data_IF_145464615270
#
_entry.id   IF_145464615270
#
_cell.length_a   1.000
_cell.length_b   1.000
_cell.length_c   1.000
_cell.angle_alpha   90.00
_cell.angle_beta   90.00
_cell.angle_gamma   90.00
#
_symmetry.space_group_name_H-M   'P 1'
#
loop_
_entity.id
_entity.type
_entity.pdbx_description
1 polymer ?
#
# COMPACT_ATOMS: atom_id res chain seq x y z
N UNK A 1 3.90 -25.82 -20.92
CA UNK A 1 4.00 -24.40 -20.88
C UNK A 1 5.18 -23.50 -20.51
N UNK A 2 5.59 -23.21 -20.93
CA UNK A 2 6.64 -21.90 -20.13
C UNK A 2 6.48 -21.19 -18.97
N UNK A 3 6.85 -21.19 -18.41
CA UNK A 3 6.66 -20.50 -16.33
C UNK A 3 6.13 -18.92 -16.97
N UNK A 4 6.36 -18.20 -18.10
CA UNK A 4 6.19 -16.82 -18.53
C UNK A 4 5.31 -16.71 -18.96
N UNK A 5 4.54 -17.66 -19.52
CA UNK A 5 3.01 -17.43 -20.51
C UNK A 5 1.79 -17.78 -18.93
N UNK A 6 2.30 -18.62 -18.34
CA UNK A 6 1.85 -18.92 -16.96
C UNK A 6 1.55 -17.31 -16.31
N UNK A 7 2.89 -17.08 -16.00
CA UNK A 7 2.71 -15.38 -15.17
C UNK A 7 1.79 -14.42 -16.34
N UNK A 8 1.88 -14.31 -17.16
CA UNK A 8 1.58 -13.49 -18.08
C UNK A 8 0.09 -13.82 -17.81
N UNK A 9 -0.73 -14.99 -17.80
CA UNK A 9 -1.98 -15.19 -18.14
C UNK A 9 -2.45 -14.82 -16.49
N UNK A 10 -1.79 -15.15 -15.51
CA UNK A 10 -2.22 -14.98 -14.41
C UNK A 10 -2.22 -13.54 -14.21
N UNK A 11 -1.19 -12.52 -14.63
CA UNK A 11 -1.48 -11.02 -14.24
C UNK A 11 -2.35 -10.21 -15.25
N UNK A 12 -2.08 -10.75 -16.54
CA UNK A 12 -3.75 -11.02 -17.27
C UNK A 12 -4.87 -10.95 -17.22
N UNK A 13 -5.17 -11.75 -15.61
CA UNK A 13 -6.67 -12.02 -15.42
C UNK A 13 -6.90 -11.10 -14.15
N UNK A 14 -5.89 -11.55 -12.96
CA UNK A 14 -6.13 -11.30 -11.66
C UNK A 14 -6.27 -9.96 -11.36
N UNK A 15 -5.46 -9.02 -11.54
CA UNK A 15 -5.51 -7.13 -11.42
C UNK A 15 -6.46 -6.91 -12.40
N UNK A 16 -7.30 -7.02 -13.85
CA UNK A 16 -7.95 -6.77 -14.20
C UNK A 16 -9.61 -6.93 -13.63
N UNK A 17 -9.76 -8.46 -13.34
CA UNK A 17 -10.77 -8.90 -12.41
C UNK A 17 -10.95 -7.92 -11.34
N UNK A 18 -10.14 -7.75 -10.04
CA UNK A 18 -10.27 -6.45 -9.34
C UNK A 18 -10.13 -5.14 -10.05
N UNK A 19 -9.73 -4.57 -11.03
CA UNK A 19 -10.31 -3.10 -11.50
C UNK A 19 -11.69 -3.57 -11.87
N UNK A 20 -12.43 -4.13 -12.51
CA UNK A 20 -13.45 -4.29 -12.10
C UNK A 20 -14.43 -4.22 -11.24
N UNK A 21 -14.20 -5.28 -10.19
CA UNK A 21 -14.77 -5.29 -8.82
C UNK A 21 -14.42 -3.92 -8.15
N UNK A 22 -13.28 -3.25 -8.07
CA UNK A 22 -13.01 -2.34 -7.00
C UNK A 22 -13.82 -1.29 -7.68
N UNK A 23 -14.55 -0.59 -8.59
CA UNK A 23 -15.12 0.72 -9.70
C UNK A 23 -16.42 -0.15 -9.06
N UNK A 24 -16.99 -1.86 -9.01
CA UNK A 24 -18.09 -1.82 -8.92
C UNK A 24 -18.55 -1.91 -7.56
N UNK A 25 -17.63 -1.91 -6.32
CA UNK A 25 -18.08 -1.42 -5.15
C UNK A 25 -17.53 0.06 -4.54
N UNK A 26 -17.37 0.83 -5.54
CA UNK A 26 -16.80 2.30 -5.10
C UNK A 26 -15.46 2.78 -5.13
N UNK A 27 -14.68 1.75 -4.73
CA UNK A 27 -12.96 1.89 -4.86
C UNK A 27 -12.52 2.63 -5.62
N UNK A 28 -11.88 4.00 -4.65
CA UNK A 28 -11.35 5.18 -5.51
C UNK A 28 -9.93 4.48 -5.80
N UNK A 29 -9.60 3.38 -5.02
CA UNK A 29 -7.81 2.79 -4.91
C UNK A 29 -7.80 1.35 -5.52
N UNK A 30 -8.27 1.07 -6.21
CA UNK A 30 -7.82 -0.18 -7.36
C UNK A 30 -6.86 -0.26 -7.46
N UNK A 31 -5.88 0.53 -8.11
CA UNK A 31 -4.97 0.36 -7.94
C UNK A 31 -3.84 0.60 -6.99
N UNK A 32 -3.72 0.22 -5.97
CA UNK A 32 -3.10 0.01 -4.98
C UNK A 32 -2.88 -1.12 -4.59
N UNK A 33 -3.75 -1.97 -5.46
CA UNK A 33 -3.89 -3.90 -5.04
C UNK A 33 -2.76 -4.09 -6.13
N UNK A 34 -2.68 -3.70 -6.66
CA UNK A 34 -1.42 -4.14 -7.91
C UNK A 34 0.02 -3.66 -7.63
N UNK A 35 0.13 -2.29 -7.21
CA UNK A 35 1.17 -2.03 -6.63
C UNK A 35 2.16 -2.71 -5.12
N UNK A 36 1.27 -3.13 -4.76
CA UNK A 36 0.95 -3.92 -3.20
C UNK A 36 1.35 -5.72 -3.59
N UNK A 37 0.81 -5.94 -4.99
CA UNK A 37 1.30 -7.29 -5.21
C UNK A 37 1.97 -7.32 -5.94
N UNK A 38 3.29 -6.22 -6.70
CA UNK A 38 4.68 -6.19 -6.99
C UNK A 38 5.18 -6.47 -5.73
N UNK A 39 4.99 -5.78 -4.60
CA UNK A 39 6.04 -6.11 -3.40
C UNK A 39 5.79 -7.47 -3.32
N UNK A 40 4.78 -8.73 -3.02
CA UNK A 40 4.53 -9.73 -2.75
C UNK A 40 5.51 -10.66 -3.84
N UNK A 41 5.67 -10.24 -5.55
CA UNK A 41 6.27 -10.96 -5.91
C UNK A 41 7.72 -10.82 -6.04
N UNK A 42 8.43 -9.73 -5.36
CA UNK A 42 9.83 -9.47 -4.62
C UNK A 42 9.96 -9.95 -3.30
N UNK A 43 9.20 -9.80 -2.78
CA UNK A 43 9.42 -9.89 -1.32
C UNK A 43 9.38 -11.54 -0.56
N UNK A 44 10.77 -12.08 0.52
CA UNK A 44 10.84 -13.30 0.66
C UNK A 44 9.66 -13.52 1.59
N UNK A 45 9.12 -12.28 2.69
CA UNK A 45 8.44 -12.14 3.85
C UNK A 45 6.47 -12.77 3.52
N UNK A 46 6.31 -13.32 4.49
CA UNK A 46 4.87 -13.90 4.71
C UNK A 46 3.77 -12.53 4.52
N UNK A 47 2.76 -12.88 3.48
CA UNK A 47 1.78 -11.68 3.63
C UNK A 47 1.14 -10.95 4.49
N UNK A 48 1.36 -11.76 5.94
CA UNK A 48 0.90 -11.50 7.03
C UNK A 48 1.90 -10.52 7.58
N UNK A 49 2.86 -10.51 7.63
CA UNK A 49 4.57 -9.97 7.87
C UNK A 49 4.40 -8.23 6.83
N UNK A 50 4.06 -8.51 5.47
CA UNK A 50 3.63 -7.14 4.78
C UNK A 50 2.63 -6.29 4.71
N UNK A 51 1.28 -7.16 5.30
CA UNK A 51 0.08 -6.61 5.51
C UNK A 51 0.30 -5.92 6.65
N UNK A 52 0.89 -6.70 8.13
CA UNK A 52 1.12 -5.60 9.15
C UNK A 52 2.00 -4.63 8.79
N UNK A 53 2.89 -4.17 8.57
CA UNK A 53 3.66 -3.25 7.84
C UNK A 53 2.98 -1.97 6.54
N UNK A 54 2.40 -2.41 6.03
CA UNK A 54 1.44 -1.62 4.93
C UNK A 54 0.35 -1.17 5.82
N UNK A 55 -0.30 -1.74 6.68
CA UNK A 55 -1.44 -1.45 7.28
C UNK A 55 -0.76 -0.22 8.31
N UNK A 56 0.29 -0.39 8.96
CA UNK A 56 0.95 0.35 9.91
C UNK A 56 1.41 1.80 8.99
N UNK A 57 2.08 1.46 7.92
CA UNK A 57 2.09 2.95 7.44
C UNK A 57 0.71 3.70 6.67
N UNK A 58 -0.01 2.76 6.18
CA UNK A 58 -0.94 3.56 5.83
C UNK A 58 -1.65 4.45 7.13
N UNK A 59 -1.83 3.95 7.96
CA UNK A 59 -2.24 4.71 9.40
C UNK A 59 -0.56 5.69 9.57
N UNK A 60 0.19 5.55 9.50
CA UNK A 60 1.92 6.74 9.44
C UNK A 60 1.30 7.79 8.45
N UNK A 61 0.99 7.63 7.57
CA UNK A 61 0.10 8.02 6.44
C UNK A 61 -0.84 8.99 6.66
N UNK A 62 -1.69 8.51 7.10
CA UNK A 62 -2.96 9.17 7.79
C UNK A 62 -2.84 10.47 8.51
N UNK A 63 -2.17 10.24 9.77
CA UNK A 63 -1.70 10.90 11.03
C UNK A 63 -0.49 11.63 10.45
N UNK A 64 0.75 11.44 9.28
CA UNK A 64 1.42 12.31 8.84
C UNK A 64 0.80 13.46 8.13
N UNK A 65 -0.21 13.34 7.07
CA UNK A 65 -0.53 14.13 6.06
C UNK A 65 -1.72 14.81 6.50
N UNK A 66 -2.57 14.59 7.68
CA UNK A 66 -2.68 15.32 8.27
C UNK A 66 -2.49 16.46 9.71
N UNK A 67 -1.25 15.88 10.05
CA UNK A 67 -0.47 17.33 10.63
C UNK A 67 0.46 18.31 9.57
N UNK A 68 0.65 17.89 8.18
CA UNK A 68 1.18 18.84 7.07
C UNK A 68 -0.07 19.61 7.08
N UNK A 69 -1.48 19.05 6.79
CA UNK A 69 -2.54 19.90 6.56
C UNK A 69 -2.70 20.71 7.47
N UNK A 70 -2.61 20.71 9.03
CA UNK A 70 -2.76 21.64 9.84
C UNK A 70 -1.83 23.02 9.47
N UNK A 71 -0.87 23.18 9.19
CA UNK A 71 -0.04 23.94 8.56
C UNK A 71 -0.38 25.41 7.69
N UNK A 72 -0.35 26.71 7.79
CA UNK A 72 -0.92 27.55 7.49
C UNK A 72 -0.15 27.17 5.54
N UNK A 73 -0.73 27.66 4.41
CA UNK A 73 -0.37 27.54 3.30
C UNK A 73 0.69 27.95 3.10
N UNK A 74 0.96 29.05 3.61
CA UNK A 74 2.22 29.90 3.56
C UNK A 74 3.67 28.68 3.83
N UNK A 75 3.40 27.83 4.99
CA UNK A 75 4.47 26.87 5.36
C UNK A 75 4.25 25.69 4.78
N UNK A 76 3.29 25.48 4.28
CA UNK A 76 2.96 23.97 3.79
C UNK A 76 4.05 22.83 3.25
N UNK A 77 4.73 23.56 2.02
CA UNK A 77 5.90 22.89 1.92
C UNK A 77 7.42 22.66 3.16
N UNK A 78 7.06 23.49 4.03
CA UNK A 78 7.99 23.42 5.44
C UNK A 78 7.45 22.15 6.18
N UNK A 79 6.43 22.62 6.53
CA UNK A 79 5.44 21.29 7.19
C UNK A 79 5.77 20.05 6.89
N UNK A 80 5.64 19.82 4.99
CA UNK A 80 6.12 18.70 4.83
C UNK A 80 7.34 18.01 5.27
N UNK A 81 8.25 19.21 4.63
CA UNK A 81 9.51 18.30 4.74
C UNK A 81 10.01 18.01 6.29
N UNK A 82 9.46 18.65 7.63
CA UNK A 82 9.97 18.45 8.93
C UNK A 82 8.87 17.50 9.35
N UNK A 83 7.83 17.16 9.11
CA UNK A 83 6.88 16.03 9.35
C UNK A 83 7.32 14.87 8.41
N UNK A 84 7.68 14.83 7.44
CA UNK A 84 8.10 13.77 6.67
C UNK A 84 9.76 13.36 7.51
N UNK A 85 10.56 14.19 7.79
CA UNK A 85 11.84 14.26 8.40
C UNK A 85 11.93 13.23 10.04
N UNK A 86 10.80 13.84 10.34
CA UNK A 86 10.41 13.36 11.44
C UNK A 86 9.51 11.78 11.67
N UNK A 87 8.49 11.64 10.86
CA UNK A 87 7.96 10.35 11.05
C UNK A 87 8.76 9.34 10.13
N UNK A 88 10.06 9.16 9.45
CA UNK A 88 10.75 8.64 8.80
C UNK A 88 11.68 8.36 10.01
N UNK A 89 12.29 9.11 10.48
CA UNK A 89 12.99 9.02 11.49
C UNK A 89 12.35 7.67 12.60
N UNK A 90 11.25 8.19 13.09
CA UNK A 90 10.82 7.51 13.99
C UNK A 90 10.33 6.10 13.77
N UNK A 91 10.15 5.86 12.39
CA UNK A 91 9.86 4.79 11.77
C UNK A 91 10.84 3.81 11.89
N UNK A 92 12.00 4.26 11.67
CA UNK A 92 13.51 3.17 11.78
C UNK A 92 13.53 3.39 13.24
N UNK A 93 13.82 4.23 13.86
CA UNK A 93 13.85 3.99 15.08
C UNK A 93 13.00 3.00 15.87
N UNK A 94 11.62 3.40 16.16
CA UNK A 94 10.66 2.31 16.18
C UNK A 94 10.73 0.87 15.71
N UNK A 95 10.97 0.36 14.46
CA UNK A 95 11.27 -0.50 13.93
C UNK A 95 12.43 -1.04 14.61
N UNK A 96 13.41 -0.52 14.61
CA UNK A 96 14.80 -1.25 15.12
C UNK A 96 15.02 -1.58 16.35
N UNK A 97 14.05 -1.01 17.12
CA UNK A 97 13.74 -2.16 18.51
C UNK A 97 12.35 -2.86 18.59
N UNK A 98 11.31 -2.66 18.20
CA UNK A 98 10.34 -3.49 17.47
C UNK A 98 10.71 -4.94 16.93
N UNK A 99 11.36 -4.63 16.22
CA UNK A 99 11.80 -6.02 14.85
C UNK A 99 10.89 -6.53 14.62
N UNK A 100 9.66 -6.23 14.46
CA UNK A 100 8.04 -6.94 14.20
C UNK A 100 7.41 -6.58 12.81
N UNK A 101 8.66 -5.39 12.08
CA UNK A 101 7.80 -4.80 11.10
C UNK A 101 8.20 -5.23 9.98
N UNK A 102 8.25 -5.55 8.56
CA UNK A 102 8.76 -4.91 7.57
C UNK A 102 9.13 -3.79 7.32
N UNK A 103 9.76 -3.41 6.80
CA UNK A 103 10.45 -1.91 6.68
C UNK A 103 9.75 -1.65 5.23
N UNK A 104 10.21 -1.97 4.55
CA UNK A 104 10.12 -2.01 3.05
C UNK A 104 8.19 -1.16 2.67
N UNK A 105 7.94 -2.56 3.31
CA UNK A 105 6.05 -2.51 3.66
C UNK A 105 5.80 -1.78 4.44
N UNK A 106 6.17 -0.99 5.17
CA UNK A 106 5.82 -0.12 6.24
C UNK A 106 5.90 1.61 5.24
N UNK A 107 6.75 1.68 4.67
CA UNK A 107 7.25 2.66 3.97
C UNK A 107 6.45 3.20 2.75
N UNK A 108 6.20 1.69 1.91
CA UNK A 108 5.16 1.38 0.86
C UNK A 108 3.61 1.90 1.23
N UNK A 109 3.26 1.59 2.26
CA UNK A 109 2.02 1.79 3.03
C UNK A 109 1.79 3.15 3.02
N UNK A 110 2.87 3.56 4.04
CA UNK A 110 2.93 5.54 4.11
C UNK A 110 3.28 5.99 2.54
N UNK A 111 3.79 5.97 2.01
CA UNK A 111 4.08 6.70 0.77
C UNK A 111 2.82 6.80 0.01
N UNK A 112 1.93 5.47 0.01
CA UNK A 112 0.53 5.40 -0.74
C UNK A 112 -0.13 6.02 -0.32
N UNK A 113 -0.57 6.13 0.58
CA UNK A 113 -1.45 6.80 1.52
C UNK A 113 -1.34 8.44 1.64
N UNK A 114 0.16 8.84 1.59
CA UNK A 114 0.21 10.25 1.59
C UNK A 114 -0.31 10.90 -0.02
N UNK A 115 0.25 9.90 -0.88
CA UNK A 115 -0.02 10.26 -2.44
C UNK A 115 -1.94 10.35 -2.95
N UNK A 116 -2.41 8.79 -1.89
CA UNK A 116 -3.86 9.13 -2.18
C UNK A 116 -4.94 10.30 -1.70
N UNK A 117 -4.56 10.07 -0.63
CA UNK A 117 -4.61 11.43 0.46
C UNK A 117 -4.81 13.24 -0.35
N UNK A 118 -3.67 12.92 -0.79
CA UNK A 118 -3.15 14.38 -1.48
C UNK A 118 -3.69 14.83 -2.38
N UNK A 119 -4.55 13.81 -3.45
CA UNK A 119 -5.29 14.12 -4.22
C UNK A 119 -7.45 13.78 -3.88
N UNK A 120 -7.36 13.39 -3.12
CA UNK A 120 -8.52 13.32 -2.18
C UNK A 120 -9.27 14.71 -0.94
N UNK A 121 -10.54 14.87 -1.10
CA UNK A 121 -11.17 16.34 -0.58
C UNK A 121 -10.79 15.57 1.02
N UNK A 122 -10.87 16.48 1.93
CA UNK A 122 -10.27 15.93 3.72
C UNK A 122 -11.69 15.80 4.09
N UNK A 123 -12.80 15.73 3.87
CA UNK A 123 -13.84 15.07 3.88
C UNK A 123 -14.12 13.58 3.75
N UNK A 124 -13.34 13.31 2.95
CA UNK A 124 -13.35 11.32 2.26
C UNK A 124 -12.55 10.90 2.80
N UNK A 125 -11.19 11.51 3.45
CA UNK A 125 -9.56 11.08 4.25
C UNK A 125 -10.23 9.36 4.99
N UNK A 126 -11.33 9.42 5.87
CA UNK A 126 -11.12 8.37 7.10
C UNK A 126 -11.45 7.02 6.12
N UNK A 127 -12.79 7.27 4.89
CA UNK A 127 -13.08 6.12 4.40
C UNK A 127 -11.82 6.20 3.49
N UNK A 128 -11.49 6.77 2.72
CA UNK A 128 -10.27 6.65 1.76
C UNK A 128 -8.95 5.90 2.72
N UNK A 129 -8.73 6.16 3.71
CA UNK A 129 -7.88 5.39 4.00
C UNK A 129 -8.00 4.30 4.54
N UNK A 130 -9.53 3.46 4.57
CA UNK A 130 -10.11 2.14 4.90
C UNK A 130 -9.92 1.45 3.42
N UNK A 131 -10.44 2.18 2.22
CA UNK A 131 -10.39 1.57 1.42
C UNK A 131 -8.95 1.15 0.28
N UNK A 132 -7.53 2.39 0.95
CA UNK A 132 -6.11 2.14 1.04
C UNK A 132 -5.52 0.61 1.76
N UNK A 133 -6.55 0.41 3.01
CA UNK A 133 -5.85 -0.77 3.45
C UNK A 133 -6.58 -1.76 2.94
N UNK A 134 -8.01 -1.95 2.37
CA UNK A 134 -8.57 -2.93 2.01
C UNK A 134 -7.94 -3.44 0.70
N UNK A 135 -7.67 -2.47 -0.13
CA UNK A 135 -7.08 -2.59 -1.34
C UNK A 135 -5.41 -3.05 -1.57
N UNK A 136 -4.94 -2.85 0.04
CA UNK A 136 -3.48 -3.30 0.00
C UNK A 136 -3.58 -4.95 0.93
N UNK A 137 -4.47 -5.23 0.96
CA UNK A 137 -5.10 -6.60 1.24
C UNK A 137 -5.27 -7.41 0.19
N UNK A 138 -5.92 -6.92 -0.75
CA UNK A 138 -6.59 -7.51 -2.21
C UNK A 138 -5.41 -7.81 -2.67
N UNK A 139 -3.81 -6.84 -2.80
CA UNK A 139 -2.78 -7.24 -4.11
C UNK A 139 -2.27 -7.84 -3.04
N UNK A 140 -1.78 -8.02 -1.84
CA UNK A 140 -1.24 -9.43 -1.15
C UNK A 140 -1.69 -10.42 -1.08
N UNK A 141 -3.05 -10.85 -1.11
CA UNK A 141 -3.85 -11.88 -0.75
C UNK A 141 -4.31 -12.61 -2.06
N UNK A 142 -5.03 -11.68 -3.11
CA UNK A 142 -6.31 -11.99 -4.36
C UNK A 142 -4.59 -12.14 -5.24
N UNK A 143 -3.98 -10.55 -5.50
CA UNK A 143 -3.48 -10.64 -6.92
C UNK A 143 -1.73 -11.22 -6.82
N UNK A 144 -1.37 -10.57 -5.51
CA UNK A 144 0.19 -11.68 -5.37
C UNK A 144 -0.01 -13.00 -5.09
N UNK A 145 -0.29 -13.65 -4.29
CA UNK A 145 -0.67 -15.03 -3.83
C UNK A 145 -1.00 -15.87 -4.94
N UNK A 146 -2.27 -14.97 -5.28
CA UNK A 146 -3.22 -15.84 -6.73
C UNK A 146 -1.64 -15.89 -8.01
N UNK A 147 -1.28 -14.80 -8.26
CA UNK A 147 -0.33 -15.47 -9.09
C UNK A 147 0.83 -16.48 -8.66
N UNK A 148 1.43 -16.11 -7.83
CA UNK A 148 2.60 -17.40 -6.74
C UNK A 148 1.79 -18.58 -6.82
N UNK A 149 0.52 -18.43 -6.30
CA UNK A 149 -0.30 -20.18 -6.40
C UNK A 149 -0.46 -20.33 -7.84
N UNK A 150 -0.86 -20.16 -9.06
CA UNK A 150 -1.64 -20.36 -10.30
C UNK A 150 -0.18 -20.22 -10.61
N UNK A 151 1.38 -19.59 -10.60
CA UNK A 151 2.80 -20.18 -11.07
C UNK A 151 3.07 -21.33 -9.86
N UNK A 152 3.21 -22.05 -9.31
CA UNK A 152 3.84 -23.06 -9.01
C UNK A 152 2.45 -24.37 -9.25
N UNK A 153 1.56 -24.31 -9.61
CA UNK A 153 0.54 -25.35 -9.89
C UNK A 153 0.83 -25.85 -11.18
N UNK A 154 1.49 -24.60 -12.49
CA UNK A 154 1.10 -24.99 -13.95
C UNK A 154 2.55 -24.36 -14.55
N UNK A 155 3.24 -23.49 -13.89
CA UNK A 155 4.28 -23.11 -14.25
C UNK A 155 5.81 -24.30 -14.30
#
# INVERSE_FOLDING_TARGET
MKRVYVQAIAVAILPPIWAALSTMFGFTTGAVALMTAGLVMISRDSGLALSVGLLIGDIWGAVSFSLIALAPPSLNILAQVIVLAIFGFLAVIINYYLRKVNMVSWFIGWALTIQILSMTPKSKWPITVLMIGVSMLVGIYYIGYGIRYIMSRFG
#
